data_IF_447311456064
#
_entry.id   IF_447311456064
#
_cell.length_a   1.000
_cell.length_b   1.000
_cell.length_c   1.000
_cell.angle_alpha   90.00
_cell.angle_beta   90.00
_cell.angle_gamma   90.00
#
_symmetry.space_group_name_H-M   'P 1'
#
loop_
_entity.id
_entity.type
_entity.pdbx_description
1 polymer ?
#
# COMPACT_ATOMS: atom_id res chain seq x y z
N UNK A 1 11.27 -6.86 10.69
CA UNK A 1 11.58 -7.15 8.75
C UNK A 1 11.84 -5.85 8.52
N UNK A 2 12.10 -5.59 7.22
CA UNK A 2 12.43 -3.81 6.99
C UNK A 2 10.91 -3.73 5.94
N UNK A 3 10.57 -2.71 6.50
CA UNK A 3 9.18 -2.25 5.81
C UNK A 3 9.64 -1.67 4.85
N UNK A 4 10.46 -1.31 4.15
CA UNK A 4 10.85 -0.76 2.95
C UNK A 4 9.95 -0.72 2.08
N UNK A 5 8.96 -1.79 1.67
CA UNK A 5 8.09 -1.77 0.42
C UNK A 5 7.34 -1.08 0.64
N UNK A 6 6.40 -0.42 2.15
CA UNK A 6 5.91 0.20 2.62
C UNK A 6 6.09 1.72 2.16
N UNK A 7 7.51 2.00 2.01
CA UNK A 7 7.41 3.25 1.43
C UNK A 7 7.65 3.29 0.38
N UNK A 8 7.87 1.73 -0.78
CA UNK A 8 8.12 2.36 -2.42
C UNK A 8 6.49 2.10 -2.52
N UNK A 9 5.86 1.72 -1.85
CA UNK A 9 4.24 1.39 -2.45
C UNK A 9 3.89 2.95 -2.43
N UNK A 10 3.73 3.72 -0.79
CA UNK A 10 3.23 4.59 -0.51
C UNK A 10 3.98 6.29 -0.86
N UNK A 11 5.11 6.36 -0.95
CA UNK A 11 6.03 7.46 -1.83
C UNK A 11 4.81 8.30 -2.53
N UNK A 12 5.01 9.62 -2.10
CA UNK A 12 4.05 10.63 -2.90
C UNK A 12 2.36 10.67 -2.97
N UNK A 13 1.90 9.20 -2.41
CA UNK A 13 0.57 8.86 -1.64
C UNK A 13 0.61 9.54 -0.49
N UNK A 14 1.13 9.39 0.39
CA UNK A 14 0.90 9.85 1.63
C UNK A 14 1.31 10.67 2.37
N UNK A 15 1.67 11.17 3.29
CA UNK A 15 2.86 12.01 4.19
C UNK A 15 3.92 11.04 4.77
N UNK A 16 4.97 11.61 4.33
CA UNK A 16 6.51 10.94 4.89
C UNK A 16 5.98 10.84 6.39
N UNK A 17 5.74 11.64 6.85
CA UNK A 17 5.83 10.87 8.61
C UNK A 17 4.51 10.04 8.89
N UNK A 18 3.00 9.67 7.96
CA UNK A 18 2.68 8.66 7.91
C UNK A 18 3.64 7.34 7.64
N UNK A 19 4.14 7.52 6.38
CA UNK A 19 5.12 6.33 6.04
C UNK A 19 5.94 5.88 7.19
N UNK A 20 6.40 6.72 7.65
CA UNK A 20 7.27 6.41 9.02
C UNK A 20 6.85 5.95 10.27
N UNK A 21 5.65 6.37 10.47
CA UNK A 21 4.56 5.68 11.45
C UNK A 21 4.33 3.73 11.42
N UNK A 22 4.23 3.97 10.13
CA UNK A 22 3.51 2.13 9.39
C UNK A 22 4.81 1.62 9.58
N UNK A 23 5.98 2.26 9.09
CA UNK A 23 6.93 1.28 9.12
C UNK A 23 7.25 0.78 10.60
N UNK A 24 7.33 1.86 11.66
CA UNK A 24 7.75 1.75 13.05
C UNK A 24 6.90 0.99 13.91
N UNK A 25 5.53 1.55 13.22
CA UNK A 25 4.24 0.95 14.48
C UNK A 25 3.55 -0.53 13.63
N UNK A 26 4.61 -1.04 12.65
CA UNK A 26 3.59 -1.86 11.70
C UNK A 26 2.50 -2.55 12.13
N UNK A 27 2.52 -3.62 13.27
CA UNK A 27 2.28 -4.94 13.87
C UNK A 27 0.92 -4.01 14.87
N UNK A 28 0.47 -2.63 14.71
CA UNK A 28 -0.48 -2.14 15.27
C UNK A 28 -1.27 -1.51 13.86
N UNK A 29 -0.85 -0.92 13.05
CA UNK A 29 -1.41 -0.50 11.96
C UNK A 29 -1.77 -1.61 10.85
N UNK A 30 -1.47 -2.66 10.70
CA UNK A 30 -1.07 -3.37 9.27
C UNK A 30 -2.95 -3.84 8.77
N UNK A 31 -3.66 -3.68 9.85
CA UNK A 31 -4.86 -4.42 9.72
C UNK A 31 -5.90 -3.20 9.35
N UNK A 32 -5.44 -1.83 9.30
CA UNK A 32 -5.98 -0.87 9.45
C UNK A 32 -6.44 0.14 8.03
N UNK A 33 -7.61 0.04 7.51
CA UNK A 33 -7.34 0.05 6.28
C UNK A 33 -6.95 1.74 5.65
N UNK A 34 -6.00 1.97 4.95
CA UNK A 34 -5.29 2.52 4.06
C UNK A 34 -5.79 4.29 4.00
N UNK A 35 -7.27 4.25 4.28
CA UNK A 35 -7.60 5.45 3.85
C UNK A 35 -8.54 5.83 5.12
N UNK A 36 -8.03 5.07 6.55
CA UNK A 36 -7.96 5.62 7.59
C UNK A 36 -6.46 6.37 8.19
N UNK A 37 -5.48 6.07 7.05
CA UNK A 37 -4.28 6.20 7.43
C UNK A 37 -3.49 7.38 6.38
N UNK A 38 -4.66 8.04 5.43
CA UNK A 38 -4.34 9.47 4.42
C UNK A 38 -4.24 9.10 3.72
N UNK A 39 -4.59 7.46 2.78
CA UNK A 39 -4.51 7.17 1.16
C UNK A 39 -6.01 7.35 0.84
N UNK A 40 -6.66 8.92 0.50
CA UNK A 40 -7.57 8.93 -0.13
C UNK A 40 -7.48 8.42 -1.72
N UNK A 41 -9.09 8.66 -1.85
CA UNK A 41 -9.33 8.01 -3.11
C UNK A 41 -8.78 8.57 -4.43
N UNK A 42 -8.46 9.45 -4.88
CA UNK A 42 -7.46 10.62 -5.82
C UNK A 42 -6.53 9.59 -5.82
N UNK A 43 -5.83 9.19 -4.79
CA UNK A 43 -4.43 8.53 -4.82
C UNK A 43 -4.41 7.20 -5.11
N UNK A 44 -5.79 6.56 -5.24
CA UNK A 44 -5.41 5.08 -5.34
C UNK A 44 -4.97 4.71 -6.69
N UNK A 45 -5.32 5.86 -7.66
CA UNK A 45 -4.72 5.62 -9.30
C UNK A 45 -3.62 5.68 -8.79
N UNK A 46 -2.84 6.30 -8.19
CA UNK A 46 -1.39 6.05 -7.77
C UNK A 46 -0.99 5.07 -7.33
N UNK A 47 -1.66 4.23 -6.24
CA UNK A 47 -1.38 2.99 -4.99
C UNK A 47 -1.04 1.93 -6.41
N UNK A 48 -2.03 1.99 -7.27
CA UNK A 48 -2.05 0.62 -8.42
C UNK A 48 -1.26 1.03 -9.66
N UNK A 49 -0.68 2.26 -9.87
CA UNK A 49 0.41 1.89 -11.12
C UNK A 49 1.91 2.15 -10.07
N UNK A 50 1.54 2.39 -8.46
CA UNK A 50 3.04 2.13 -8.04
C UNK A 50 3.38 0.29 -7.96
N UNK A 51 2.45 -0.41 -7.79
CA UNK A 51 2.22 -2.10 -7.80
C UNK A 51 2.47 -2.53 -9.54
N UNK A 52 2.51 -1.84 -10.51
CA UNK A 52 2.64 -2.16 -11.74
C UNK A 52 3.90 -1.67 -11.88
N UNK A 53 4.71 -0.43 -11.43
CA UNK A 53 6.09 -0.04 -11.45
C UNK A 53 6.91 -0.28 -10.67
N UNK A 54 7.05 -0.20 -9.49
CA UNK A 54 7.96 -0.85 -8.45
C UNK A 54 8.37 -2.57 -8.13
N UNK A 55 6.97 -2.82 -7.91
CA UNK A 55 6.60 -4.13 -8.09
C UNK A 55 6.18 -5.56 -8.99
N UNK A 56 6.36 -5.00 -10.31
CA UNK A 56 6.14 -5.64 -11.65
C UNK A 56 5.01 -6.36 -11.72
N UNK A 57 3.71 -5.85 -10.70
CA UNK A 57 2.68 -6.44 -10.94
C UNK A 57 1.95 -6.21 -12.36
N UNK A 58 0.76 -7.12 -12.68
CA UNK A 58 0.43 -6.67 -14.00
C UNK A 58 -1.50 -6.23 -13.40
N UNK A 59 -1.76 -5.34 -13.09
CA UNK A 59 -3.25 -5.20 -13.08
C UNK A 59 -4.08 -5.63 -14.23
N UNK A 60 -5.03 -6.42 -13.89
CA UNK A 60 -5.90 -6.68 -14.64
C UNK A 60 -7.20 -5.57 -13.95
N UNK A 61 -7.61 -4.61 -14.82
CA UNK A 61 -8.90 -3.44 -14.34
C UNK A 61 -10.09 -4.25 -14.17
N UNK A 62 -10.10 -5.17 -14.71
CA UNK A 62 -11.87 -5.72 -15.11
C UNK A 62 -12.02 -6.95 -13.98
N UNK A 63 -11.12 -7.29 -13.44
CA UNK A 63 -10.87 -8.28 -11.82
C UNK A 63 -10.73 -7.53 -10.72
N UNK A 64 -9.59 -6.83 -10.88
CA UNK A 64 -8.67 -5.87 -9.45
C UNK A 64 -10.24 -5.47 -8.72
N UNK A 65 -9.69 -5.66 -7.33
CA UNK A 65 -10.83 -5.14 -6.62
C UNK A 65 -9.65 -4.17 -5.71
N UNK A 66 -9.84 -3.27 -5.15
CA UNK A 66 -9.71 -2.56 -4.05
C UNK A 66 -9.53 -2.58 -2.75
N UNK A 67 -10.45 -3.98 -2.83
CA UNK A 67 -10.41 -4.26 -1.19
C UNK A 67 -9.18 -5.18 -0.87
N UNK A 68 -8.41 -5.88 -2.07
CA UNK A 68 -7.51 -6.87 -2.26
C UNK A 68 -6.10 -6.06 -1.71
N UNK A 69 -5.97 -4.65 -1.62
CA UNK A 69 -5.27 -4.14 -1.00
C UNK A 69 -5.40 -2.92 -0.04
N UNK A 70 -6.68 -3.01 0.00
CA UNK A 70 -7.18 -1.73 1.13
C UNK A 70 -6.88 -1.83 2.72
N UNK A 71 -5.91 -2.94 3.35
CA UNK A 71 -4.85 -2.71 4.13
C UNK A 71 -3.11 -3.29 4.30
N UNK A 72 -1.75 -2.98 4.68
CA UNK A 72 -0.81 -3.44 4.88
C UNK A 72 -0.74 -4.55 4.78
N UNK A 73 -1.53 -5.93 5.66
CA UNK A 73 -1.15 -7.18 5.20
C UNK A 73 -1.54 -7.59 3.73
N UNK A 74 -2.94 -6.85 3.36
CA UNK A 74 -3.26 -7.50 2.12
C UNK A 74 -2.80 -7.15 0.93
N UNK A 75 -1.93 -5.71 0.98
CA UNK A 75 -0.99 -5.05 -0.29
C UNK A 75 0.07 -6.01 0.06
N UNK A 76 0.58 -6.31 1.48
CA UNK A 76 2.05 -7.10 1.17
C UNK A 76 1.70 -8.89 0.73
N UNK A 77 0.23 -8.91 0.97
CA UNK A 77 0.36 -10.08 -0.08
C UNK A 77 -0.13 -10.41 -0.99
N UNK A 78 -0.75 -9.02 -1.56
CA UNK A 78 -0.87 -9.17 -3.03
C UNK A 78 0.45 -9.05 -3.99
N UNK A 79 1.24 -8.15 -3.00
CA UNK A 79 2.93 -8.13 -3.36
C UNK A 79 3.63 -9.36 -3.79
N UNK A 80 3.36 -10.05 -2.46
CA UNK A 80 4.64 -11.15 -2.53
C UNK A 80 5.53 -10.70 -1.72
N UNK A 81 5.46 -9.76 -0.86
CA UNK A 81 6.80 -9.47 0.32
C UNK A 81 6.43 -9.32 1.52
N UNK A 82 5.98 -10.62 1.91
CA UNK A 82 5.31 -10.90 3.43
C UNK A 82 6.13 -11.53 4.07
#
# INVERSE_FOLDING_TARGET
MDHRWIRSLLDGLVEDQTIQTLCDRYDEYKDVPLRQVGLESVQVMGLVLRMESEFGKEIDYETFDLADVSTLTRAARYLGVD
#
